data_IF_573208171995
#
_entry.id   IF_573208171995
#
_cell.length_a   1.000
_cell.length_b   1.000
_cell.length_c   1.000
_cell.angle_alpha   90.00
_cell.angle_beta   90.00
_cell.angle_gamma   90.00
#
_symmetry.space_group_name_H-M   'P 1'
#
loop_
_entity.id
_entity.type
_entity.pdbx_description
1 polymer ?
#
# COMPACT_ATOMS: atom_id res chain seq x y z
N UNK A 1 18.93 8.87 -8.56
CA UNK A 1 19.01 7.95 -7.30
C UNK A 1 17.84 6.85 -7.07
N UNK A 2 18.64 5.74 -6.89
CA UNK A 2 17.47 4.81 -6.63
C UNK A 2 16.99 4.36 -4.82
N UNK A 3 16.18 4.15 -4.58
CA UNK A 3 15.61 4.15 -2.99
C UNK A 3 15.21 2.85 -2.95
N UNK A 4 15.30 1.74 -2.49
CA UNK A 4 14.71 0.62 -2.22
C UNK A 4 14.04 0.55 -1.20
N UNK A 5 12.42 0.17 -1.33
CA UNK A 5 12.15 0.01 -0.07
C UNK A 5 11.71 -1.29 -0.10
N UNK A 6 11.86 -1.83 1.59
CA UNK A 6 11.50 -3.19 2.18
C UNK A 6 9.98 -3.24 1.84
N UNK A 7 10.05 -4.28 1.16
CA UNK A 7 8.28 -4.59 1.01
C UNK A 7 8.06 -6.27 1.17
N UNK A 8 7.35 -6.47 1.89
CA UNK A 8 6.69 -7.89 1.91
C UNK A 8 5.71 -8.23 1.41
N UNK A 9 5.10 -8.88 -0.08
CA UNK A 9 3.96 -8.87 -0.53
C UNK A 9 3.40 -9.49 0.60
N UNK A 10 1.61 -9.12 0.81
CA UNK A 10 1.12 -9.87 1.33
C UNK A 10 -0.50 -9.40 0.95
N UNK A 11 -0.96 -10.52 0.33
CA UNK A 11 -2.42 -10.48 -0.51
C UNK A 11 -3.49 -9.49 0.02
N UNK A 12 -3.29 -9.57 1.30
CA UNK A 12 -4.45 -8.46 2.14
C UNK A 12 -3.58 -7.02 2.46
N UNK A 13 -2.71 -6.56 2.50
CA UNK A 13 -2.36 -5.31 2.72
C UNK A 13 -1.57 -4.46 1.37
N UNK A 14 -2.62 -3.29 1.55
CA UNK A 14 -2.22 -2.18 0.32
C UNK A 14 -1.56 -1.92 1.34
N UNK A 15 -0.09 -0.97 0.85
CA UNK A 15 0.94 -0.07 1.21
C UNK A 15 0.69 1.46 0.90
N UNK A 16 0.42 2.27 1.98
CA UNK A 16 0.03 3.72 1.21
C UNK A 16 2.45 4.08 1.17
N UNK A 17 2.70 4.45 0.41
CA UNK A 17 3.89 5.11 -0.09
C UNK A 17 3.98 6.98 0.22
N UNK A 18 4.46 7.48 0.70
CA UNK A 18 4.80 9.04 0.78
C UNK A 18 6.25 9.35 0.63
N UNK A 19 6.25 10.16 0.19
CA UNK A 19 7.85 10.39 -0.56
C UNK A 19 7.98 11.82 -0.14
N UNK A 20 8.84 12.64 0.74
CA UNK A 20 8.79 13.67 0.61
C UNK A 20 10.09 14.45 0.28
N UNK A 21 10.76 15.16 -0.41
CA UNK A 21 11.72 15.90 -1.07
C UNK A 21 11.93 17.49 -1.19
N UNK A 22 12.85 17.41 -0.04
CA UNK A 22 13.34 18.93 0.55
C UNK A 22 14.40 19.27 -1.53
N UNK A 23 14.30 20.09 -1.97
CA UNK A 23 15.18 20.61 -3.56
C UNK A 23 15.38 22.18 -3.29
N UNK A 24 15.89 22.08 -4.08
CA UNK A 24 16.53 23.44 -4.78
C UNK A 24 16.19 23.25 -6.25
N UNK A 25 16.03 24.45 -6.60
CA UNK A 25 14.85 24.35 -8.32
C UNK A 25 15.19 25.93 -8.36
N UNK A 26 16.14 25.92 -10.06
CA UNK A 26 16.26 27.23 -10.89
C UNK A 26 14.77 27.77 -11.37
N UNK A 27 13.61 26.56 -11.75
CA UNK A 27 12.58 26.65 -12.19
C UNK A 27 11.66 26.78 -11.10
N UNK A 28 11.62 26.39 -10.26
CA UNK A 28 10.13 25.99 -9.14
C UNK A 28 10.02 24.79 -9.58
N UNK A 29 10.46 24.15 -10.08
CA UNK A 29 10.17 22.22 -11.24
C UNK A 29 10.34 21.09 -9.79
N UNK A 30 9.72 20.40 -9.47
CA UNK A 30 10.11 19.52 -8.47
C UNK A 30 10.56 18.19 -9.04
N UNK A 31 11.66 17.54 -8.60
CA UNK A 31 12.06 16.34 -9.04
C UNK A 31 10.95 15.47 -9.64
N UNK A 32 11.38 14.49 -10.57
CA UNK A 32 10.43 13.49 -11.44
C UNK A 32 10.71 11.91 -10.25
N UNK A 33 9.65 11.64 -10.02
CA UNK A 33 9.77 10.61 -8.88
C UNK A 33 9.15 9.28 -9.69
N UNK A 34 9.42 8.46 -10.10
CA UNK A 34 9.30 7.37 -11.00
C UNK A 34 9.30 5.46 -9.95
N UNK A 35 8.24 4.51 -10.33
CA UNK A 35 8.51 3.32 -9.84
C UNK A 35 8.51 2.61 -10.64
N UNK A 36 10.20 1.25 -10.33
CA UNK A 36 10.87 0.55 -11.14
C UNK A 36 9.93 -1.04 -10.71
N UNK A 37 10.14 -1.71 -11.60
CA UNK A 37 10.32 -1.34 -12.90
C UNK A 37 9.16 -0.70 -13.90
N UNK A 38 9.69 -0.05 -14.07
CA UNK A 38 8.79 1.22 -14.99
C UNK A 38 7.72 0.62 -16.29
N UNK A 39 6.30 0.71 -16.18
CA UNK A 39 5.54 0.48 -16.54
C UNK A 39 4.48 0.13 -15.98
N UNK A 40 4.45 0.04 -14.45
CA UNK A 40 3.27 -0.19 -13.45
C UNK A 40 2.13 0.51 -13.66
N UNK A 41 0.90 1.32 -14.68
CA UNK A 41 -0.04 1.89 -14.92
C UNK A 41 -1.21 2.53 -13.62
N UNK A 42 -1.13 1.33 -12.78
CA UNK A 42 -1.49 1.78 -11.26
C UNK A 42 -1.09 2.65 -10.50
N UNK A 43 0.78 3.43 -10.58
CA UNK A 43 1.39 3.97 -9.73
C UNK A 43 1.46 5.16 -10.38
N UNK A 44 1.30 6.46 -10.24
CA UNK A 44 1.54 7.60 -11.22
C UNK A 44 2.14 8.33 -9.46
N UNK A 45 3.34 8.52 -9.82
CA UNK A 45 4.41 9.46 -9.24
C UNK A 45 4.58 10.63 -9.81
N UNK A 46 4.64 10.54 -11.21
CA UNK A 46 5.11 11.69 -12.00
C UNK A 46 4.76 13.22 -11.56
N UNK A 47 4.02 13.40 -10.75
CA UNK A 47 3.72 15.00 -10.12
C UNK A 47 3.49 14.97 -9.19
N UNK A 48 3.72 15.88 -8.13
CA UNK A 48 3.63 15.95 -6.79
C UNK A 48 2.15 16.45 -6.04
N UNK A 49 1.67 16.05 -5.19
CA UNK A 49 0.29 16.45 -4.25
C UNK A 49 0.60 17.43 -3.73
N UNK A 50 1.49 18.04 -3.35
CA UNK A 50 2.05 19.22 -2.77
C UNK A 50 3.23 19.72 -3.07
N UNK A 51 3.75 21.07 -3.63
CA UNK A 51 4.82 21.89 -4.12
C UNK A 51 5.04 22.70 -3.64
N UNK A 52 4.97 23.33 -2.51
CA UNK A 52 5.22 24.72 -1.51
C UNK A 52 7.18 25.60 -1.23
N UNK A 53 6.89 26.44 -0.86
CA UNK A 53 8.22 26.61 -0.74
C UNK A 53 8.52 26.41 0.54
N UNK A 54 9.49 25.97 0.86
CA UNK A 54 10.08 25.59 2.33
C UNK A 54 10.84 26.78 3.35
N UNK A 55 11.67 27.70 2.68
CA UNK A 55 12.35 28.87 2.59
C UNK A 55 12.98 29.17 1.41
N UNK A 56 13.69 30.37 1.61
CA UNK A 56 14.74 31.47 0.40
C UNK A 56 15.39 30.77 -0.66
N UNK A 57 15.76 29.49 -0.46
CA UNK A 57 16.70 28.65 -1.48
C UNK A 57 15.92 27.49 -1.58
N UNK A 58 14.97 26.82 -0.89
CA UNK A 58 14.20 25.43 -0.86
C UNK A 58 12.97 24.99 -1.27
N UNK A 59 12.10 24.20 -1.51
CA UNK A 59 11.04 23.93 -1.93
C UNK A 59 10.79 22.34 -0.95
N UNK A 60 9.52 22.24 -1.03
CA UNK A 60 9.12 20.99 -0.71
C UNK A 60 8.20 20.10 -1.85
N UNK A 61 8.66 19.05 -1.95
CA UNK A 61 7.69 18.38 -2.79
C UNK A 61 6.88 17.08 -1.55
N UNK A 62 5.56 17.07 -1.71
CA UNK A 62 5.12 15.74 -1.13
C UNK A 62 4.37 14.52 -2.21
N UNK A 63 4.93 13.79 -2.56
CA UNK A 63 4.43 12.45 -3.59
C UNK A 63 2.95 11.27 -2.32
N UNK A 64 2.49 10.93 -3.33
CA UNK A 64 1.67 9.75 -2.63
C UNK A 64 1.43 8.66 -3.73
N UNK A 65 1.55 7.56 -3.30
CA UNK A 65 0.76 6.23 -3.78
C UNK A 65 0.24 5.70 -3.43
N UNK A 66 -0.28 4.63 -3.76
CA UNK A 66 -1.27 3.27 -2.60
C UNK A 66 -0.80 1.76 -3.96
N UNK A 67 0.24 1.34 -2.98
CA UNK A 67 0.75 -0.16 -3.77
C UNK A 67 -0.46 -1.61 -3.30
N UNK A 68 -0.82 -1.72 -4.51
CA UNK A 68 -2.34 -2.77 -4.55
C UNK A 68 -1.91 -4.10 -3.35
N UNK A 69 -2.19 -4.78 -2.78
CA UNK A 69 -1.90 -6.28 -2.11
C UNK A 69 -1.09 -7.19 -3.22
N UNK A 70 -0.83 -7.84 -2.78
CA UNK A 70 0.00 -8.75 -3.81
C UNK A 70 1.27 -7.96 -4.33
N UNK A 71 1.54 -7.29 -4.78
CA UNK A 71 2.45 -6.63 -5.76
C UNK A 71 3.30 -6.15 -5.15
N UNK A 72 4.55 -6.54 -6.08
CA UNK A 72 6.27 -6.50 -5.54
C UNK A 72 6.58 -5.17 -6.19
N UNK A 73 6.64 -3.90 -6.14
CA UNK A 73 7.69 -3.18 -5.94
C UNK A 73 8.46 -2.52 -4.97
N UNK A 74 9.82 -2.76 -5.46
CA UNK A 74 10.42 -2.46 -4.38
C UNK A 74 11.78 -0.81 -4.27
N UNK A 75 11.43 -0.77 -5.56
CA UNK A 75 12.45 0.74 -6.01
C UNK A 75 11.11 2.05 -6.53
N UNK A 76 12.12 3.34 -6.00
CA UNK A 76 12.02 4.35 -5.99
C UNK A 76 12.99 5.11 -7.20
N UNK A 77 12.78 5.40 -8.16
CA UNK A 77 13.72 6.21 -8.79
C UNK A 77 13.60 7.56 -9.32
N UNK A 78 14.22 8.77 -8.65
CA UNK A 78 14.15 9.86 -8.77
C UNK A 78 15.11 10.44 -9.69
N UNK A 79 15.20 10.87 -11.02
CA UNK A 79 16.25 11.19 -12.01
C UNK A 79 16.72 12.53 -11.44
N UNK A 80 18.20 12.67 -11.95
CA UNK A 80 18.66 14.15 -12.17
C UNK A 80 17.71 14.89 -13.29
N UNK A 81 16.72 15.86 -13.07
CA UNK A 81 15.96 16.63 -13.60
C UNK A 81 16.88 18.01 -14.21
N UNK A 82 17.49 17.62 -15.44
CA UNK A 82 18.63 17.97 -16.19
C UNK A 82 19.36 18.81 -15.26
N UNK A 83 19.83 18.76 -14.32
CA UNK A 83 20.53 19.34 -13.83
C UNK A 83 19.92 21.00 -13.02
N UNK A 84 18.71 20.93 -13.42
CA UNK A 84 17.95 21.90 -12.98
C UNK A 84 17.66 22.23 -11.48
N UNK A 85 17.60 20.92 -10.58
CA UNK A 85 17.34 20.87 -9.35
C UNK A 85 18.35 20.36 -8.60
N UNK A 86 18.86 20.46 -7.51
CA UNK A 86 19.61 19.47 -6.68
C UNK A 86 18.65 19.27 -5.28
N UNK A 87 18.88 17.86 -5.09
CA UNK A 87 17.83 17.44 -4.04
C UNK A 87 18.92 17.67 -2.74
N UNK A 88 18.18 17.80 -1.58
CA UNK A 88 19.07 17.94 -0.38
C UNK A 88 18.77 17.04 0.51
N UNK A 89 17.24 16.35 0.64
CA UNK A 89 16.98 15.15 1.59
C UNK A 89 15.97 14.73 1.00
N UNK A 90 15.39 13.17 1.30
CA UNK A 90 14.57 12.95 0.94
C UNK A 90 13.84 11.83 1.98
N UNK A 91 12.69 12.06 2.29
CA UNK A 91 12.25 10.70 3.32
C UNK A 91 11.01 9.86 2.46
N UNK A 92 11.25 8.71 3.35
CA UNK A 92 10.43 8.17 2.82
C UNK A 92 9.52 7.38 3.83
N UNK A 93 8.40 7.72 3.73
CA UNK A 93 7.02 6.90 5.12
C UNK A 93 6.27 5.88 4.19
N UNK A 94 6.25 4.60 4.58
CA UNK A 94 5.32 3.82 4.14
C UNK A 94 4.54 2.92 5.32
N UNK A 95 3.18 2.99 4.95
CA UNK A 95 2.47 2.53 5.96
C UNK A 95 1.40 1.55 5.15
N UNK A 96 1.42 0.25 6.33
CA UNK A 96 0.68 -0.88 5.57
C UNK A 96 -0.89 -0.23 6.07
N UNK A 97 -1.51 -0.22 4.75
CA UNK A 97 -3.01 -0.19 5.11
C UNK A 97 -3.48 -1.47 4.87
N UNK A 98 -3.90 -1.92 5.88
CA UNK A 98 -5.00 -3.60 5.71
C UNK A 98 -6.06 -3.13 5.17
N UNK A 99 -6.22 -3.76 3.80
CA UNK A 99 -7.39 -4.25 3.15
C UNK A 99 -8.18 -5.29 3.59
N UNK A 100 -9.27 -4.91 4.15
CA UNK A 100 -9.83 -5.98 4.79
C UNK A 100 -10.52 -6.45 3.57
N UNK A 101 -9.98 -7.96 3.02
CA UNK A 101 -10.08 -8.51 1.62
C UNK A 101 -10.84 -9.95 2.14
N UNK A 102 -11.98 -10.06 1.94
CA UNK A 102 -12.48 -11.38 2.32
C UNK A 102 -12.15 -12.65 1.37
N UNK A 103 -11.53 -12.24 0.22
CA UNK A 103 -10.80 -13.43 -0.34
C UNK A 103 -10.18 -14.37 0.41
N UNK A 104 -10.40 -15.01 1.43
CA UNK A 104 -9.92 -16.06 1.89
C UNK A 104 -9.08 -17.21 1.87
N UNK A 105 -9.93 -17.49 0.22
CA UNK A 105 -8.91 -18.54 -0.69
C UNK A 105 -7.99 -18.27 -1.27
N UNK A 106 -7.75 -17.10 -1.78
CA UNK A 106 -6.73 -15.81 -2.19
C UNK A 106 -6.78 -16.31 -3.74
N UNK A 107 -7.88 -17.04 -4.37
CA UNK A 107 -8.43 -17.23 -6.07
C UNK A 107 -8.18 -15.60 -6.11
N UNK A 108 -8.85 -14.50 -5.56
CA UNK A 108 -8.56 -13.23 -5.88
C UNK A 108 -10.15 -13.15 -6.37
N UNK A 109 -11.24 -13.73 -5.94
CA UNK A 109 -12.64 -13.57 -6.42
C UNK A 109 -13.11 -13.78 -5.05
N UNK A 110 -14.23 -12.77 -4.67
CA UNK A 110 -14.58 -13.26 -3.45
C UNK A 110 -15.90 -13.74 -4.16
N UNK A 111 -15.81 -14.96 -3.46
CA UNK A 111 -16.91 -15.74 -3.74
C UNK A 111 -17.98 -17.10 -2.81
N UNK A 112 -18.41 -17.98 -3.34
CA UNK A 112 -18.93 -19.46 -2.54
C UNK A 112 -17.34 -19.70 -1.51
N UNK A 113 -16.54 -20.82 -2.78
CA UNK A 113 -15.26 -20.90 -1.86
C UNK A 113 -14.97 -20.20 -0.54
N UNK A 114 -14.68 -18.79 -0.86
CA UNK A 114 -14.72 -17.91 0.91
C UNK A 114 -15.75 -18.13 1.95
N UNK A 115 -16.91 -17.97 1.27
CA UNK A 115 -17.68 -18.52 2.98
C UNK A 115 -17.76 -20.27 3.04
N UNK A 116 -17.74 -20.81 2.28
CA UNK A 116 -17.45 -21.93 2.94
C UNK A 116 -16.17 -22.29 4.05
N UNK A 117 -15.13 -21.56 3.66
CA UNK A 117 -13.68 -21.45 4.38
C UNK A 117 -14.44 -20.62 5.76
N UNK A 118 -15.30 -19.35 5.80
CA UNK A 118 -15.93 -19.02 6.79
C UNK A 118 -16.51 -19.75 7.83
N UNK A 119 -17.69 -20.17 7.39
CA UNK A 119 -18.49 -21.34 7.38
C UNK A 119 -17.78 -22.86 8.69
N UNK A 120 -16.38 -22.78 8.08
CA UNK A 120 -15.40 -23.59 9.03
C UNK A 120 -15.06 -23.36 10.05
N UNK A 121 -14.78 -22.25 10.04
CA UNK A 121 -14.37 -21.70 11.23
C UNK A 121 -15.72 -20.60 12.10
N UNK A 122 -16.88 -20.74 11.80
CA UNK A 122 -17.89 -20.00 12.19
C UNK A 122 -17.81 -19.94 13.98
N UNK A 123 -18.09 -18.87 14.67
CA UNK A 123 -18.15 -18.90 16.09
C UNK A 123 -16.71 -19.31 16.94
N UNK A 124 -15.79 -19.30 16.44
CA UNK A 124 -14.95 -18.87 16.49
C UNK A 124 -14.30 -17.76 17.12
N UNK A 125 -13.61 -18.17 18.75
CA UNK A 125 -12.90 -16.98 19.31
C UNK A 125 -12.09 -16.45 19.93
N UNK A 126 -10.69 -17.42 19.52
CA UNK A 126 -9.73 -18.09 19.53
C UNK A 126 -8.70 -17.82 18.55
N UNK A 127 -9.46 -16.20 17.64
CA UNK A 127 -8.56 -16.25 16.28
C UNK A 127 -7.29 -15.25 17.18
N UNK A 128 -6.12 -15.36 16.33
CA UNK A 128 -4.98 -14.35 16.64
C UNK A 128 -4.03 -14.25 16.00
N UNK A 129 -3.32 -13.32 15.74
CA UNK A 129 -2.26 -13.14 14.42
C UNK A 129 -0.66 -13.95 14.56
N UNK A 130 -1.14 -14.87 15.45
CA UNK A 130 0.09 -16.18 16.04
C UNK A 130 0.26 -17.14 14.57
N UNK A 131 1.66 -17.11 13.76
CA UNK A 131 2.10 -18.15 12.95
C UNK A 131 1.42 -19.17 12.66
N UNK A 132 0.42 -20.06 13.81
CA UNK A 132 -1.09 -21.40 13.05
C UNK A 132 -2.07 -20.89 13.78
N UNK A 133 -2.06 -19.66 13.92
CA UNK A 133 -3.72 -19.63 13.86
C UNK A 133 -4.47 -18.74 12.86
N UNK A 134 -3.31 -17.19 12.19
CA UNK A 134 -3.19 -16.59 11.16
C UNK A 134 -5.20 -16.24 11.30
N UNK A 135 -5.36 -15.43 12.38
CA UNK A 135 -6.90 -14.99 12.21
C UNK A 135 -8.10 -16.04 11.92
N UNK A 136 -7.94 -17.22 12.86
CA UNK A 136 -8.86 -18.39 11.91
C UNK A 136 -8.41 -18.72 10.77
N UNK A 137 -7.18 -18.89 10.33
CA UNK A 137 -7.28 -18.94 8.67
C UNK A 137 -7.65 -17.75 8.25
N UNK A 138 -7.66 -17.02 7.98
CA UNK A 138 -7.67 -15.17 7.41
C UNK A 138 -9.52 -15.59 7.61
N UNK A 139 -10.08 -15.88 8.83
CA UNK A 139 -11.58 -15.79 8.39
C UNK A 139 -12.32 -14.95 9.70
N UNK A 140 -11.41 -14.25 10.70
CA UNK A 140 -11.59 -13.58 11.29
C UNK A 140 -10.92 -12.05 10.43
N UNK A 141 -11.96 -11.88 9.80
CA UNK A 141 -11.86 -10.45 8.69
C UNK A 141 -11.54 -9.07 9.60
N UNK A 142 -12.20 -9.25 10.24
CA UNK A 142 -12.07 -7.82 11.33
C UNK A 142 -11.22 -8.00 12.29
N UNK A 143 -10.50 -8.92 12.74
CA UNK A 143 -9.42 -9.00 13.20
C UNK A 143 -9.80 -8.60 14.97
N UNK A 144 -10.39 -9.04 15.46
CA UNK A 144 -11.15 -8.47 16.82
C UNK A 144 -10.64 -9.59 17.26
N UNK A 145 -10.25 -11.15 16.92
CA UNK A 145 -10.35 -12.09 17.65
C UNK A 145 -11.14 -13.51 17.67
N UNK A 146 -12.50 -12.79 16.76
CA UNK A 146 -13.95 -14.17 17.02
C UNK A 146 -14.32 -14.10 15.30
N UNK A 147 -14.68 -14.96 14.58
CA UNK A 147 -15.27 -15.37 13.46
C UNK A 147 -16.97 -15.21 13.61
N UNK A 148 -17.55 -13.73 13.91
CA UNK A 148 -18.82 -13.49 13.74
C UNK A 148 -19.50 -12.81 12.56
N UNK A 149 -20.78 -12.04 13.01
CA UNK A 149 -21.26 -11.65 12.05
C UNK A 149 -21.02 -10.12 11.23
N UNK A 150 -19.76 -9.72 12.21
CA UNK A 150 -19.14 -8.15 11.59
C UNK A 150 -17.84 -8.66 9.89
N UNK A 151 -17.71 -9.81 10.74
CA UNK A 151 -16.80 -10.72 9.32
C UNK A 151 -17.53 -11.28 8.52
N UNK A 152 -19.10 -11.50 8.27
CA UNK A 152 -19.64 -12.32 7.49
C UNK A 152 -20.09 -10.78 6.60
N UNK A 153 -20.67 -10.07 7.25
CA UNK A 153 -21.17 -8.50 6.81
C UNK A 153 -19.82 -8.01 5.48
N UNK A 154 -18.55 -7.78 6.00
CA UNK A 154 -17.52 -7.57 5.48
C UNK A 154 -17.40 -8.77 4.00
N UNK A 155 -17.43 -9.86 4.51
CA UNK A 155 -17.53 -10.82 3.47
C UNK A 155 -18.99 -10.42 2.36
N UNK A 156 -20.18 -9.85 2.79
CA UNK A 156 -21.24 -9.76 1.83
C UNK A 156 -21.04 -8.45 1.33
N UNK A 157 -20.02 -7.50 1.64
CA UNK A 157 -20.33 -6.22 1.28
C UNK A 157 -18.93 -6.03 -0.38
N UNK A 158 -18.24 -7.24 0.22
CA UNK A 158 -17.54 -7.22 -1.15
C UNK A 158 -18.07 -9.14 -1.73
N UNK A 159 -19.35 -9.37 -2.29
CA UNK A 159 -19.61 -10.56 -2.59
C UNK A 159 -19.73 -10.11 -4.06
N UNK A 160 -18.85 -10.85 -4.81
CA UNK A 160 -18.99 -11.01 -6.06
C UNK A 160 -17.69 -10.01 -7.16
N UNK A 161 -16.90 -9.50 -6.20
CA UNK A 161 -15.78 -8.83 -6.16
C UNK A 161 -14.67 -9.49 -6.29
N UNK A 162 -13.95 -8.77 -7.40
CA UNK A 162 -13.26 -10.06 -8.30
C UNK A 162 -12.52 -9.63 -9.88
#
# INVERSE_FOLDING_TARGET
MVITIPNVPDPGISTDVWVQIVYSSIDFLPPYLFVLPDGNPDVDLNLPIENEPHDNWYYYALYHTTIRPGFKFCQLYVPPRECTANIDSILVETMAVGVISPDIDGDGSVNLPDLILMIEQWTRSDCSASAENHWCSGTDITKDGAVNLDDLALLADHWLAG
#
